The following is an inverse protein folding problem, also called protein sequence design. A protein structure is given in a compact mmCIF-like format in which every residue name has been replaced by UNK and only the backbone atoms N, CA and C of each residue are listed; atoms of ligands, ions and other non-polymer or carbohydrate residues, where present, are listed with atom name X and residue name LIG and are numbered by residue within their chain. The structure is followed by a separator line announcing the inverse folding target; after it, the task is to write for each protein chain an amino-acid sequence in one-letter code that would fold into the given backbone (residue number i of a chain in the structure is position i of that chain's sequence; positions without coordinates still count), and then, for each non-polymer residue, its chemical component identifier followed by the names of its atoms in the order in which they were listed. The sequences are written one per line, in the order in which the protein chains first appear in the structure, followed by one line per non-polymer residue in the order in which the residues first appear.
data_IF_458205034886
#
_entry.id   IF_458205034886
#
_cell.length_a   1.000
_cell.length_b   1.000
_cell.length_c   1.000
_cell.angle_alpha   90.00
_cell.angle_beta   90.00
_cell.angle_gamma   90.00
#
_symmetry.space_group_name_H-M   'P 1'
#
loop_
_entity.id
_entity.type
_entity.pdbx_description
1 polymer ?
#
# COMPACT_ATOMS: atom_id res chain seq x y z
N UNK A 1 56.46 -34.60 -16.63
CA UNK A 1 56.01 -34.45 -15.46
C UNK A 1 54.56 -33.70 -14.66
N UNK A 2 53.28 -34.19 -15.10
CA UNK A 2 52.33 -32.84 -14.98
C UNK A 2 52.30 -32.23 -14.09
N UNK A 3 52.01 -30.74 -14.41
CA UNK A 3 51.94 -29.51 -13.55
C UNK A 3 50.52 -29.37 -12.54
N UNK A 4 50.57 -29.75 -11.49
CA UNK A 4 49.29 -29.62 -10.28
C UNK A 4 48.66 -28.26 -10.71
N UNK A 5 47.72 -28.66 -10.72
CA UNK A 5 46.44 -27.51 -10.58
C UNK A 5 46.73 -26.84 -9.57
N UNK A 6 46.87 -25.49 -9.70
CA UNK A 6 46.89 -24.56 -8.31
C UNK A 6 45.67 -24.48 -7.70
N UNK A 7 45.55 -24.60 -6.38
CA UNK A 7 43.92 -24.98 -5.86
C UNK A 7 43.91 -23.17 -5.63
N UNK A 8 41.91 -23.18 -5.79
CA UNK A 8 42.07 -21.92 -5.53
C UNK A 8 42.10 -21.28 -4.35
N UNK A 9 42.94 -19.85 -4.38
CA UNK A 9 43.40 -18.74 -4.12
C UNK A 9 42.57 -18.63 -2.47
N UNK A 10 42.93 -18.54 -1.63
CA UNK A 10 42.31 -18.43 -0.41
C UNK A 10 41.68 -16.52 -0.54
N UNK A 11 40.37 -16.79 -0.19
CA UNK A 11 39.71 -15.55 -0.25
C UNK A 11 40.67 -14.22 0.38
N UNK A 12 41.30 -13.24 -0.19
CA UNK A 12 42.13 -12.21 -0.04
C UNK A 12 41.34 -11.37 0.99
N UNK A 13 41.83 -11.28 2.63
CA UNK A 13 40.96 -10.52 3.15
C UNK A 13 41.20 -8.89 2.16
N UNK A 14 40.24 -8.01 2.20
CA UNK A 14 40.09 -6.80 1.73
C UNK A 14 40.36 -5.64 2.73
N UNK A 15 41.11 -4.69 2.97
CA UNK A 15 41.27 -3.66 3.65
C UNK A 15 40.36 -2.96 3.70
N UNK A 16 39.70 -2.49 4.91
CA UNK A 16 38.62 -1.48 4.51
C UNK A 16 38.70 -0.45 4.10
N UNK A 17 39.56 0.17 4.02
CA UNK A 17 40.22 1.90 3.08
C UNK A 17 40.68 1.74 1.95
N UNK A 18 40.65 0.38 0.97
CA UNK A 18 40.65 -0.25 0.12
C UNK A 18 40.30 0.17 -1.21
N UNK A 19 40.30 0.47 -2.57
CA UNK A 19 39.59 1.19 -3.68
C UNK A 19 38.73 -0.56 -4.05
N UNK A 20 39.02 -1.67 -3.44
CA UNK A 20 37.99 -3.31 -3.72
C UNK A 20 36.98 -3.06 -2.63
N UNK A 21 37.42 -2.23 -1.76
CA UNK A 21 36.27 -2.49 -0.46
C UNK A 21 35.67 -1.08 -0.67
N UNK A 22 35.82 -0.38 -1.66
CA UNK A 22 34.68 1.07 -1.67
C UNK A 22 33.79 0.29 -2.76
N UNK A 23 34.67 -0.51 -3.55
CA UNK A 23 33.55 -0.88 -4.81
C UNK A 23 32.61 -2.19 -4.20
N UNK A 24 33.21 -2.93 -3.62
CA UNK A 24 31.76 -3.20 -2.71
C UNK A 24 31.14 -2.78 -1.55
N UNK A 25 31.51 -2.04 -1.30
CA UNK A 25 30.55 -0.99 -0.39
C UNK A 25 29.61 -0.38 -1.67
N UNK A 26 29.84 0.74 -2.52
CA UNK A 26 28.94 1.20 -3.58
C UNK A 26 28.32 0.08 -3.76
N UNK A 27 28.24 -0.97 -4.35
CA UNK A 27 27.26 -2.29 -4.55
C UNK A 27 26.62 -2.79 -3.49
N UNK A 28 26.82 -2.97 -2.40
CA UNK A 28 26.04 -3.20 -1.13
C UNK A 28 25.10 -1.91 -1.24
N UNK A 29 24.96 -0.63 -1.58
CA UNK A 29 24.24 0.78 -1.18
C UNK A 29 23.32 0.52 -1.79
N UNK A 30 23.77 0.03 -3.36
CA UNK A 30 23.15 0.40 -4.54
C UNK A 30 22.06 -0.79 -4.51
N UNK A 31 22.20 -2.32 -3.99
CA UNK A 31 21.37 -3.44 -3.86
C UNK A 31 20.36 -3.01 -2.55
N UNK A 32 20.94 -2.44 -1.35
CA UNK A 32 20.21 -1.58 -0.49
C UNK A 32 18.84 -0.60 -0.35
N UNK A 33 19.54 0.04 -1.52
CA UNK A 33 18.53 1.34 -1.96
C UNK A 33 17.40 0.62 -2.68
N UNK A 34 17.73 -0.49 -3.75
CA UNK A 34 16.99 -1.22 -4.87
C UNK A 34 15.84 -1.78 -4.22
N UNK A 35 16.37 -2.66 -3.07
CA UNK A 35 15.62 -3.17 -1.72
C UNK A 35 14.55 -2.75 -0.94
N UNK A 36 15.35 -1.75 -0.80
CA UNK A 36 14.20 -0.75 0.46
C UNK A 36 13.57 -0.33 -0.75
N UNK A 37 13.49 0.12 -1.93
CA UNK A 37 12.25 0.96 -2.94
C UNK A 37 11.52 -0.29 -3.54
N UNK A 38 11.66 -1.53 -3.57
CA UNK A 38 10.84 -2.63 -3.77
C UNK A 38 10.35 -3.27 -2.57
N UNK A 39 10.58 -3.39 -1.17
CA UNK A 39 9.96 -3.12 -0.06
C UNK A 39 8.89 -1.89 0.00
N UNK A 40 9.04 -0.37 0.17
CA UNK A 40 8.16 0.55 -0.25
C UNK A 40 6.97 0.06 -0.48
N UNK A 41 7.24 -0.14 -2.05
CA UNK A 41 6.35 -0.80 -2.86
C UNK A 41 5.15 -2.12 -2.78
N UNK A 42 6.22 -2.68 -2.15
CA UNK A 42 5.48 -3.72 -1.69
C UNK A 42 4.78 -3.85 -0.59
N UNK A 43 4.98 -3.17 0.38
CA UNK A 43 3.75 -2.35 1.69
C UNK A 43 3.17 -1.40 1.05
N UNK A 44 2.79 -0.33 0.53
CA UNK A 44 1.81 0.14 -0.11
C UNK A 44 1.06 -0.64 -0.80
N UNK A 45 1.20 -1.79 -1.70
CA UNK A 45 0.67 -2.50 -2.40
C UNK A 45 -0.55 -3.01 -0.99
N UNK A 46 0.29 -3.65 -0.95
CA UNK A 46 -0.46 -4.98 0.83
C UNK A 46 -1.21 -3.80 1.80
N UNK A 47 -1.10 -2.55 2.18
CA UNK A 47 -1.68 -1.19 2.66
C UNK A 47 -3.14 -1.24 1.73
N UNK A 48 -2.98 -1.20 0.85
CA UNK A 48 -4.32 -0.92 -0.18
C UNK A 48 -5.24 -2.21 -0.34
N UNK A 49 -4.36 -3.83 -0.45
CA UNK A 49 -5.05 -4.99 -0.38
C UNK A 49 -5.67 -4.87 0.90
N UNK A 50 -4.92 -4.66 2.10
CA UNK A 50 -6.21 -4.88 3.25
C UNK A 50 -6.58 -4.34 3.48
N UNK A 51 -6.45 -2.99 3.13
CA UNK A 51 -8.28 -1.75 3.17
C UNK A 51 -9.38 -2.54 1.94
N UNK A 52 -8.88 -2.64 1.17
CA UNK A 52 -9.93 -3.15 -0.05
C UNK A 52 -10.23 -4.83 0.73
N UNK A 53 -9.60 -5.64 1.46
CA UNK A 53 -10.08 -6.73 2.30
C UNK A 53 -11.10 -6.54 3.55
N UNK A 54 -10.87 -5.49 3.83
CA UNK A 54 -11.67 -5.13 4.58
C UNK A 54 -12.92 -4.83 4.32
N UNK A 55 -13.32 -3.51 3.59
CA UNK A 55 -14.32 -3.39 2.93
C UNK A 55 -14.90 -4.51 1.95
N UNK A 56 -14.31 -5.51 1.58
CA UNK A 56 -15.09 -6.88 0.85
C UNK A 56 -15.70 -7.41 2.17
N UNK A 57 -15.12 -7.56 3.05
CA UNK A 57 -15.81 -8.30 4.61
C UNK A 57 -16.96 -7.24 4.96
N UNK A 58 -17.22 -6.07 4.57
CA UNK A 58 -18.38 -5.55 5.50
C UNK A 58 -19.49 -5.42 4.25
N UNK A 59 -19.41 -6.18 3.22
CA UNK A 59 -20.32 -6.09 1.84
C UNK A 59 -21.19 -7.09 2.75
N UNK A 60 -22.71 -7.26 2.16
CA UNK A 60 -23.66 -8.66 2.25
C UNK A 60 -23.90 -9.14 0.95
N UNK A 61 -23.68 -10.61 1.26
CA UNK A 61 -23.64 -11.23 0.14
C UNK A 61 -24.87 -11.20 -0.59
N UNK A 62 -25.83 -11.00 0.02
CA UNK A 62 -27.23 -11.11 -0.27
C UNK A 62 -27.52 -9.92 -1.49
N UNK A 63 -27.19 -8.80 -0.81
CA UNK A 63 -27.28 -7.64 -1.37
C UNK A 63 -26.73 -7.08 -2.88
N UNK A 64 -27.76 -6.85 -4.03
CA UNK A 64 -27.29 -6.90 -5.22
C UNK A 64 -26.85 -5.41 -5.40
N UNK A 65 -26.71 -4.17 -5.11
CA UNK A 65 -27.02 -2.90 -5.04
C UNK A 65 -26.35 -2.39 -4.35
N UNK A 66 -25.51 -0.89 -3.87
CA UNK A 66 -25.40 -0.19 -3.17
C UNK A 66 -25.60 1.18 -3.07
N UNK A 67 -26.53 2.01 -2.53
CA UNK A 67 -26.80 3.20 -2.53
C UNK A 67 -25.27 4.17 -2.22
N UNK A 68 -25.43 5.12 -2.26
CA UNK A 68 -24.43 6.31 -2.07
C UNK A 68 -24.43 6.17 -0.15
N UNK A 69 -25.35 6.06 0.41
CA UNK A 69 -25.35 6.10 1.52
C UNK A 69 -25.29 4.85 2.09
N UNK A 70 -25.18 3.73 1.59
CA UNK A 70 -24.47 2.56 1.66
C UNK A 70 -23.38 2.76 2.22
N UNK A 71 -22.38 3.12 0.92
CA UNK A 71 -21.29 3.63 0.72
C UNK A 71 -20.62 4.65 2.15
N UNK A 72 -21.44 5.19 2.32
CA UNK A 72 -20.90 6.44 3.55
C UNK A 72 -20.82 5.46 4.66
N UNK A 73 -21.87 4.86 5.20
CA UNK A 73 -22.52 3.69 6.56
C UNK A 73 -21.11 2.78 6.73
N UNK A 74 -20.68 2.24 5.20
CA UNK A 74 -19.54 1.40 5.91
C UNK A 74 -18.22 2.59 5.95
N UNK A 75 -17.81 3.51 5.50
CA UNK A 75 -16.79 4.31 5.53
C UNK A 75 -17.07 4.43 6.57
N UNK A 76 -18.26 4.94 7.20
CA UNK A 76 -18.13 5.22 8.82
C UNK A 76 -17.97 4.15 10.02
N UNK A 77 -18.01 2.95 9.21
CA UNK A 77 -17.84 1.98 9.79
C UNK A 77 -15.57 1.83 9.95
N UNK A 78 -15.57 1.74 8.67
CA UNK A 78 -13.87 1.90 8.56
C UNK A 78 -13.22 2.66 9.69
N UNK A 79 -13.57 4.35 9.70
CA UNK A 79 -13.44 5.04 10.64
C UNK A 79 -13.18 4.92 11.76
N UNK A 80 -14.10 4.19 12.21
CA UNK A 80 -14.37 3.82 13.49
C UNK A 80 -13.76 2.01 14.05
N UNK A 81 -12.88 1.67 13.15
CA UNK A 81 -12.43 0.71 13.24
C UNK A 81 -11.48 0.06 14.70
N UNK A 82 -10.85 1.35 14.81
CA UNK A 82 -9.38 1.32 15.74
C UNK A 82 -10.70 1.64 17.29
N UNK A 83 -11.56 2.10 17.19
CA UNK A 83 -12.24 2.49 18.40
C UNK A 83 -11.98 1.53 19.79
N UNK A 84 -12.62 0.26 19.34
CA UNK A 84 -11.70 -1.04 20.39
C UNK A 84 -10.90 -0.68 20.99
N UNK A 85 -9.53 -0.45 19.72
CA UNK A 85 -8.56 -0.69 20.52
C UNK A 85 -8.20 0.43 21.53
N UNK A 86 -8.41 1.48 21.04
CA UNK A 86 -8.46 2.65 21.53
C UNK A 86 -9.06 2.98 22.92
N UNK A 87 -10.38 2.63 23.03
CA UNK A 87 -10.83 1.87 24.17
C UNK A 87 -10.04 1.15 25.36
N UNK A 88 -9.64 0.18 24.27
CA UNK A 88 -8.76 -0.66 25.25
C UNK A 88 -7.54 0.03 25.80
N UNK A 89 -6.58 0.34 24.99
CA UNK A 89 -5.70 1.08 25.63
C UNK A 89 -6.13 2.86 26.71
N UNK A 90 -6.80 3.13 26.60
CA UNK A 90 -7.25 3.85 27.73
C UNK A 90 -7.84 3.73 29.04
N UNK A 91 -8.29 2.24 28.91
CA UNK A 91 -8.41 1.39 30.09
C UNK A 91 -6.93 1.05 30.75
N UNK A 92 -6.35 0.38 30.14
CA UNK A 92 -4.93 -0.50 30.55
C UNK A 92 -4.20 0.59 31.06
N UNK A 93 -4.47 2.20 30.47
CA UNK A 93 -3.86 3.62 31.29
C UNK A 93 -4.43 4.20 32.14
N UNK A 94 -5.34 3.50 32.40
CA UNK A 94 -6.54 4.23 33.30
C UNK A 94 -6.32 3.06 35.12
N UNK A 95 -5.95 1.76 34.83
CA UNK A 95 -5.74 1.31 35.61
C UNK A 95 -4.33 2.23 36.90
N UNK A 96 -4.97 2.56 37.91
CA UNK A 96 -3.86 3.34 38.65
C UNK A 96 -2.77 2.51 38.80
N UNK A 97 -1.49 2.38 38.87
CA UNK A 97 -0.30 2.28 39.79
C UNK A 97 0.88 2.77 38.94
N UNK A 98 2.11 2.10 39.82
CA UNK A 98 3.48 2.88 39.33
C UNK A 98 3.91 2.72 37.99
N UNK A 99 3.02 2.37 37.02
CA UNK A 99 3.35 1.75 35.81
C UNK A 99 3.65 3.66 34.87
N UNK A 100 4.39 3.81 33.84
CA UNK A 100 4.13 4.45 32.99
C UNK A 100 3.38 4.42 31.43
N UNK A 101 3.26 5.34 30.55
CA UNK A 101 1.71 5.32 29.93
C UNK A 101 2.57 3.90 28.73
N UNK A 102 1.36 2.93 28.80
CA UNK A 102 1.61 2.08 27.97
C UNK A 102 1.14 2.07 26.64
N UNK A 103 1.54 1.66 25.56
CA UNK A 103 1.11 1.54 24.19
C UNK A 103 1.43 2.99 23.51
N UNK A 104 1.57 3.89 24.13
CA UNK A 104 1.65 5.40 23.41
C UNK A 104 2.19 5.94 22.38
N UNK A 105 3.42 4.94 21.70
CA UNK A 105 3.47 5.04 20.04
C UNK A 105 2.25 4.13 19.33
N UNK A 106 1.62 3.39 19.76
CA UNK A 106 0.50 2.61 18.53
C UNK A 106 -0.26 3.36 18.87
N UNK A 107 -1.11 4.10 19.82
CA UNK A 107 -1.88 4.83 20.34
C UNK A 107 -1.98 6.43 19.26
N UNK A 108 -0.69 6.83 19.50
CA UNK A 108 -0.57 7.89 18.37
C UNK A 108 -0.74 7.75 16.94
N UNK A 109 0.11 7.10 16.55
CA UNK A 109 0.06 6.14 15.17
C UNK A 109 -1.53 5.89 14.45
N UNK A 110 -2.92 5.19 15.68
CA UNK A 110 -3.71 5.47 15.11
C UNK A 110 -4.44 6.70 15.52
N UNK A 111 -4.57 7.23 15.82
CA UNK A 111 -5.15 8.91 16.23
C UNK A 111 -4.70 9.78 14.86
N UNK A 112 -3.31 9.64 14.44
CA UNK A 112 -3.07 10.47 13.60
C UNK A 112 -3.39 9.86 12.17
N UNK A 113 -3.97 8.16 12.04
CA UNK A 113 -4.47 7.92 11.05
C UNK A 113 -5.76 8.07 11.03
N UNK A 114 -6.61 7.86 11.74
CA UNK A 114 -8.01 8.38 11.85
C UNK A 114 -8.09 9.74 11.39
N UNK A 115 -7.38 10.57 12.12
CA UNK A 115 -7.24 12.07 11.83
C UNK A 115 -6.96 12.46 10.04
N UNK A 116 -6.25 11.89 9.54
CA UNK A 116 -6.00 11.72 8.16
C UNK A 116 -7.19 11.27 6.97
N UNK A 117 -7.71 9.58 7.53
CA UNK A 117 -8.72 9.38 6.80
C UNK A 117 -10.15 9.85 7.32
N UNK A 118 -10.36 10.51 8.37
CA UNK A 118 -11.27 11.58 8.52
C UNK A 118 -11.40 13.19 7.38
N UNK A 119 -10.44 13.59 8.08
CA UNK A 119 -10.04 14.60 6.70
C UNK A 119 -10.05 14.47 5.26
N UNK A 120 -9.85 13.39 4.78
CA UNK A 120 -9.41 13.01 3.25
C UNK A 120 -11.76 12.92 3.50
N UNK A 121 -12.04 12.21 4.33
CA UNK A 121 -13.77 12.19 4.09
C UNK A 121 -14.13 13.18 3.71
N UNK A 122 -14.36 14.17 4.50
CA UNK A 122 -14.53 15.60 5.00
C UNK A 122 -14.43 16.35 3.81
N UNK A 123 -12.86 16.13 3.19
CA UNK A 123 -12.60 17.21 2.33
C UNK A 123 -12.81 16.78 1.06
N UNK A 124 -11.99 15.91 0.05
CA UNK A 124 -11.37 15.54 -0.98
C UNK A 124 -12.04 14.44 -1.23
N UNK A 125 -12.92 13.44 -0.16
CA UNK A 125 -13.37 12.74 -0.62
C UNK A 125 -12.43 11.26 -0.38
N UNK A 126 -12.87 9.96 0.11
CA UNK A 126 -12.28 8.86 0.63
C UNK A 126 -12.73 7.94 0.37
N UNK A 127 -11.41 6.95 -0.68
CA UNK A 127 -11.56 6.17 -1.81
C UNK A 127 -11.69 5.19 -1.06
N UNK A 128 -12.37 4.40 -2.10
CA UNK A 128 -13.18 2.78 -1.55
C UNK A 128 -13.68 2.03 -3.05
N UNK A 129 -13.37 0.82 -3.05
CA UNK A 129 -14.11 -0.08 -3.96
C UNK A 129 -15.36 0.71 -4.50
N UNK A 130 -15.71 0.45 -5.74
CA UNK A 130 -16.94 1.53 -6.67
C UNK A 130 -18.06 0.17 -6.38
N UNK A 131 -18.51 -0.11 -5.14
CA UNK A 131 -19.77 -0.80 -4.88
C UNK A 131 -21.10 -0.17 -5.17
N UNK A 132 -21.35 0.91 -5.97
CA UNK A 132 -22.05 1.51 -6.31
C UNK A 132 -22.90 1.12 -7.65
N UNK A 133 -22.08 0.74 -8.25
CA UNK A 133 -22.04 0.01 -9.94
C UNK A 133 -21.82 -1.76 -9.79
N UNK A 134 -22.94 -2.32 -10.68
CA UNK A 134 -23.37 -3.90 -10.17
C UNK A 134 -22.63 -4.25 -10.66
N UNK A 135 -21.73 -3.78 -11.93
CA UNK A 135 -20.55 -4.38 -12.45
C UNK A 135 -19.44 -4.49 -11.75
N UNK A 136 -18.91 -3.34 -11.18
CA UNK A 136 -17.89 -3.34 -10.49
C UNK A 136 -17.84 -4.10 -9.01
N UNK A 137 -18.85 -4.26 -8.55
CA UNK A 137 -19.12 -5.01 -7.26
C UNK A 137 -19.09 -6.31 -7.25
N UNK A 138 -19.85 -6.72 -8.25
CA UNK A 138 -19.20 -8.28 -8.48
C UNK A 138 -17.87 -8.44 -9.00
N UNK A 139 -17.04 -7.81 -9.54
CA UNK A 139 -15.73 -8.35 -9.58
C UNK A 139 -15.08 -8.01 -8.68
N UNK A 140 -15.68 -6.68 -7.78
CA UNK A 140 -14.89 -6.81 -6.35
C UNK A 140 -15.48 -7.43 -4.98
N UNK A 141 -16.55 -8.59 -5.41
CA UNK A 141 -16.24 -9.41 -4.80
C UNK A 141 -15.88 -10.96 -4.91
N UNK A 142 -15.50 -11.16 -6.63
CA UNK A 142 -14.63 -12.36 -6.62
C UNK A 142 -13.65 -11.88 -6.32
N UNK A 143 -13.04 -10.74 -6.26
CA UNK A 143 -11.61 -10.90 -5.87
C UNK A 143 -11.41 -11.34 -4.96
N UNK A 144 -10.45 -12.03 -4.62
CA UNK A 144 -9.87 -13.26 -3.66
C UNK A 144 -8.27 -12.80 -2.90
N UNK A 145 -8.24 -11.31 -3.08
CA UNK A 145 -7.15 -11.06 -2.32
C UNK A 145 -5.67 -10.62 -3.08
N UNK A 146 -5.79 -11.09 -4.22
CA UNK A 146 -4.70 -11.48 -5.33
C UNK A 146 -4.57 -9.55 -5.90
N UNK A 147 -2.78 -9.55 -5.16
CA UNK A 147 -2.48 -8.01 -5.26
C UNK A 147 -2.27 -7.56 -6.70
N UNK A 148 -1.90 -8.57 -7.60
CA UNK A 148 -1.89 -8.21 -9.26
C UNK A 148 -2.87 -7.83 -9.95
N UNK A 149 -4.17 -8.55 -9.34
CA UNK A 149 -6.00 -8.23 -9.61
C UNK A 149 -6.37 -6.21 -9.41
N UNK A 150 -5.99 -5.68 -7.89
CA UNK A 150 -5.50 -4.39 -7.78
C UNK A 150 -5.99 -3.50 -8.72
N UNK A 151 -4.99 -3.39 -9.93
CA UNK A 151 -5.66 -2.70 -11.51
C UNK A 151 -7.00 -2.52 -11.45
N UNK A 152 -7.50 -3.71 -11.76
CA UNK A 152 -8.99 -4.03 -12.38
C UNK A 152 -10.21 -3.89 -11.30
N UNK A 153 -9.61 -3.53 -10.01
CA UNK A 153 -10.78 -2.98 -8.84
C UNK A 153 -10.91 -1.51 -9.48
N UNK A 154 -12.02 -1.04 -10.03
CA UNK A 154 -12.11 0.40 -9.78
C UNK A 154 -12.94 0.74 -8.26
N UNK A 155 -11.79 1.84 -8.52
CA UNK A 155 -12.20 3.06 -7.05
C UNK A 155 -12.61 4.34 -7.22
N UNK A 156 -13.65 4.66 -6.60
CA UNK A 156 -14.37 5.99 -6.28
C UNK A 156 -14.22 6.52 -5.14
N UNK A 157 -14.39 7.66 -5.01
CA UNK A 157 -14.19 8.69 -3.86
C UNK A 157 -15.15 9.13 -3.46
N UNK A 158 -15.81 9.08 -2.56
CA UNK A 158 -17.09 9.28 -1.58
C UNK A 158 -16.89 10.54 -0.88
N UNK A 159 -17.43 11.77 -0.52
CA UNK A 159 -17.09 12.28 0.79
C UNK A 159 -18.63 12.24 1.76
N UNK A 160 -18.25 12.84 2.77
CA UNK A 160 -19.15 13.24 3.78
C UNK A 160 -20.36 14.02 3.11
N UNK A 161 -20.29 15.33 2.37
CA UNK A 161 -21.07 16.37 1.56
C UNK A 161 -21.69 15.83 0.82
N UNK A 162 -21.36 15.05 0.00
CA UNK A 162 -22.77 14.66 -1.04
C UNK A 162 -23.15 13.81 -1.21
N UNK A 163 -23.64 13.93 -0.06
CA UNK A 163 -25.06 12.97 0.24
C UNK A 163 -25.87 13.72 0.09
N UNK A 164 -25.88 15.02 0.65
CA UNK A 164 -26.91 15.52 0.67
C UNK A 164 -27.87 16.25 -1.24
N UNK A 165 -26.58 16.58 -1.86
CA UNK A 165 -26.44 16.81 -3.18
C UNK A 165 -26.44 15.99 -4.44
N UNK A 166 -28.25 15.64 -4.76
CA UNK A 166 -28.89 15.23 -5.90
C UNK A 166 -28.13 14.65 -6.83
N UNK A 167 -27.90 13.45 -7.10
CA UNK A 167 -28.56 12.43 -8.20
C UNK A 167 -28.37 13.38 -9.55
N UNK A 168 -27.50 13.80 -9.76
CA UNK A 168 -26.90 14.29 -11.03
C UNK A 168 -25.31 14.61 -11.36
N UNK A 169 -25.10 13.89 -11.68
CA UNK A 169 -23.65 13.91 -12.56
C UNK A 169 -23.21 12.70 -13.38
N UNK A 170 -23.93 12.20 -14.36
CA UNK A 170 -23.68 11.04 -15.43
C UNK A 170 -22.05 11.18 -16.04
N UNK A 171 -21.23 9.93 -15.99
CA UNK A 171 -20.42 9.60 -16.99
C UNK A 171 -19.39 10.59 -17.54
N UNK A 172 -18.11 10.20 -17.01
CA UNK A 172 -16.99 10.60 -17.40
C UNK A 172 -16.61 9.37 -17.69
N UNK A 173 -16.47 8.63 -18.61
CA UNK A 173 -16.24 7.77 -19.25
C UNK A 173 -14.63 8.00 -19.55
N UNK A 174 -13.62 7.28 -18.97
CA UNK A 174 -12.37 7.79 -19.12
C UNK A 174 -12.27 6.84 -20.43
N UNK A 175 -11.55 7.84 -21.30
CA UNK A 175 -10.81 7.13 -22.56
C UNK A 175 -9.48 6.30 -22.12
N UNK A 176 -10.00 5.09 -22.78
CA UNK A 176 -8.95 4.32 -23.33
C UNK A 176 -7.33 4.74 -22.67
N UNK A 177 -7.00 3.82 -21.79
CA UNK A 177 -5.16 3.82 -21.74
C UNK A 177 -4.86 3.27 -22.70
N UNK A 178 -4.21 4.11 -23.50
CA UNK A 178 -3.46 3.50 -24.63
C UNK A 178 -2.07 2.92 -23.87
N UNK A 179 -1.72 1.67 -24.00
CA UNK A 179 -0.48 1.04 -23.36
C UNK A 179 0.58 2.01 -23.85
N UNK A 180 0.98 2.66 -23.23
CA UNK A 180 2.64 2.82 -23.33
C UNK A 180 3.29 1.60 -22.93
N UNK A 181 4.02 1.35 -24.37
CA UNK A 181 4.86 0.27 -24.74
C UNK A 181 6.31 0.81 -23.86
N UNK A 182 6.65 -0.18 -23.10
CA UNK A 182 7.35 -0.18 -22.67
C UNK A 182 9.25 -0.44 -23.54
N UNK A 183 9.34 0.94 -23.72
CA UNK A 183 10.59 0.83 -24.97
C UNK A 183 11.94 -0.09 -23.44
N UNK A 184 11.97 -0.93 -24.10
CA UNK A 184 12.99 -1.71 -23.04
C UNK A 184 13.76 -1.95 -24.56
N UNK A 185 15.15 -0.75 -24.87
CA UNK A 185 16.20 -0.81 -25.55
C UNK A 185 17.07 0.21 -25.15
N UNK A 186 17.75 0.18 -24.51
CA UNK A 186 19.30 0.81 -24.67
C UNK A 186 20.52 -0.50 -23.90
N UNK A 187 20.50 -1.44 -24.57
CA UNK A 187 22.11 -1.98 -24.68
C UNK A 187 22.93 -1.74 -25.31
N UNK A 188 23.96 -1.19 -24.88
CA UNK A 188 25.44 -1.59 -25.74
C UNK A 188 25.47 0.07 -27.29
N UNK A 189 26.65 0.55 -26.64
CA UNK A 189 27.88 1.07 -27.31
C UNK A 189 28.56 2.25 -26.62
N UNK A 190 29.76 1.61 -26.22
CA UNK A 190 30.92 2.50 -26.08
C UNK A 190 32.00 1.87 -26.18
N UNK A 191 32.68 1.11 -26.85
CA UNK A 191 34.19 0.52 -27.14
C UNK A 191 35.07 1.72 -27.99
N UNK A 192 36.34 1.73 -27.64
CA UNK A 192 37.43 2.48 -28.55
C UNK A 192 37.47 3.85 -27.71
N UNK A 193 38.76 4.59 -27.80
CA UNK A 193 40.12 3.90 -27.56
C UNK A 193 40.79 5.33 -26.95
N UNK A 194 42.01 4.43 -26.63
CA UNK A 194 43.63 5.45 -26.06
C UNK A 194 43.63 5.11 -24.55
#
# INVERSE_FOLDING_TARGET
MPKTQKGKAAEKVVHPYSRKAAYLAREENRLKRKERQKNEKAARLNNIGEKLLWFQSQLDSAKTSYSRKDACEIIERYLHRFDSELEQIKLMNGIKGRQGRLHGAREAVIKQTVEREQAQYEGVGFEIPDIINTKHLKTFREWTGDLKKLPNIKLRKVSKKNVDTKNEMEEKEDPEEVPEEDDLDDELMDETDH
#
